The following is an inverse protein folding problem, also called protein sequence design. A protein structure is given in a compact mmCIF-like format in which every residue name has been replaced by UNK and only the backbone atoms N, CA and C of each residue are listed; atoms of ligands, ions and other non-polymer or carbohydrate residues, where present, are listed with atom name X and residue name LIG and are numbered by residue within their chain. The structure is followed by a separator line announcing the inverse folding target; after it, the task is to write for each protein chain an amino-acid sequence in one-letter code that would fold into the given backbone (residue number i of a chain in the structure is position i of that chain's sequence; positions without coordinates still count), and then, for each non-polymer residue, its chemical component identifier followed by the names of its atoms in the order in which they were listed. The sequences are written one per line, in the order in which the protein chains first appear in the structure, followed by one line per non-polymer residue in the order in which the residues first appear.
data_IF_926486317637
#
_entry.id   IF_926486317637
#
_cell.length_a   1.000
_cell.length_b   1.000
_cell.length_c   1.000
_cell.angle_alpha   90.00
_cell.angle_beta   90.00
_cell.angle_gamma   90.00
#
_symmetry.space_group_name_H-M   'P 1'
#
loop_
_entity.id
_entity.type
_entity.pdbx_description
1 polymer ?
#
# COMPACT_ATOMS: atom_id res chain seq x y z
N UNK A 1 -8.39 -9.59 1.11
CA UNK A 1 -9.94 -8.85 1.26
C UNK A 1 -11.56 -9.55 1.14
N UNK A 2 -11.03 -10.30 -0.24
CA UNK A 2 -12.35 -10.48 -0.46
C UNK A 2 -13.78 -11.76 -0.10
N UNK A 3 -12.82 -12.62 0.47
CA UNK A 3 -13.35 -13.99 1.72
C UNK A 3 -13.57 -13.59 3.28
N UNK A 4 -12.93 -12.67 3.79
CA UNK A 4 -12.71 -12.03 5.27
C UNK A 4 -12.71 -11.31 5.18
N UNK A 5 -13.05 -9.91 5.00
CA UNK A 5 -13.05 -8.76 5.30
C UNK A 5 -13.11 -8.27 6.57
N UNK A 6 -14.03 -8.91 7.35
CA UNK A 6 -13.84 -8.60 9.05
C UNK A 6 -12.35 -8.82 9.27
N UNK A 7 -11.24 -9.90 9.04
CA UNK A 7 -10.29 -9.84 9.12
C UNK A 7 -9.12 -9.04 8.47
N UNK A 8 -9.71 -8.49 7.64
CA UNK A 8 -8.50 -7.43 7.22
C UNK A 8 -8.83 -6.00 7.54
N UNK A 9 -10.14 -5.95 7.78
CA UNK A 9 -10.61 -4.53 8.91
C UNK A 9 -9.77 -4.65 10.49
N UNK A 10 -9.42 -6.08 11.49
CA UNK A 10 -8.99 -6.10 12.68
C UNK A 10 -7.05 -6.00 12.23
N UNK A 11 -7.13 -6.20 10.75
CA UNK A 11 -5.05 -6.23 11.02
C UNK A 11 -4.98 -4.58 10.21
N UNK A 12 -6.11 -4.00 9.65
CA UNK A 12 -6.10 -2.41 9.71
C UNK A 12 -5.77 -1.48 10.98
N UNK A 13 -6.62 -2.38 11.61
CA UNK A 13 -6.97 -1.47 12.85
C UNK A 13 -5.62 -2.12 13.80
N UNK A 14 -4.86 -2.56 13.34
CA UNK A 14 -3.53 -2.95 14.05
C UNK A 14 -2.43 -2.33 13.94
N UNK A 15 -2.54 -1.67 12.37
CA UNK A 15 -1.78 -0.76 11.64
C UNK A 15 -1.03 0.49 12.87
N UNK A 16 0.60 0.96 12.85
CA UNK A 16 1.03 1.32 13.74
C UNK A 16 0.56 1.97 15.10
N UNK A 17 0.37 0.09 15.86
CA UNK A 17 0.04 -0.23 16.93
C UNK A 17 0.97 -0.79 17.59
N UNK A 18 2.66 -0.85 17.07
CA UNK A 18 3.41 -1.14 17.69
C UNK A 18 4.92 0.05 16.82
N UNK A 19 6.08 0.39 17.83
CA UNK A 19 7.10 0.80 16.08
C UNK A 19 7.60 -0.04 15.19
N UNK A 20 8.00 -1.56 15.61
CA UNK A 20 7.93 -2.10 14.92
C UNK A 20 7.11 -2.51 13.64
N UNK A 21 5.81 -2.74 14.23
CA UNK A 21 4.79 -2.76 12.91
C UNK A 21 4.50 -1.61 12.11
N UNK A 22 4.86 -0.44 12.55
CA UNK A 22 4.87 0.78 11.88
C UNK A 22 6.41 1.14 10.98
N UNK A 23 7.73 0.54 11.20
CA UNK A 23 8.38 0.69 10.78
C UNK A 23 8.67 -0.27 9.84
N UNK A 24 8.05 -1.77 10.29
CA UNK A 24 7.99 -3.20 9.04
C UNK A 24 6.75 -2.57 7.80
N UNK A 25 5.35 -2.00 8.11
CA UNK A 25 4.72 -1.79 6.92
C UNK A 25 5.53 -1.05 6.22
N UNK A 26 6.11 0.67 6.08
CA UNK A 26 7.00 1.47 5.85
C UNK A 26 8.18 0.52 4.71
N UNK A 27 8.76 0.13 5.51
CA UNK A 27 9.83 -1.31 5.03
C UNK A 27 9.23 -2.30 4.00
N UNK A 28 8.08 -2.62 3.94
CA UNK A 28 7.72 -3.80 3.28
C UNK A 28 6.91 -2.65 1.88
N UNK A 29 6.75 -1.53 2.05
CA UNK A 29 6.21 -0.99 1.24
C UNK A 29 7.41 -0.13 0.23
N UNK A 30 8.02 0.04 0.95
CA UNK A 30 9.15 0.50 -0.08
C UNK A 30 10.24 -0.68 -1.10
N UNK A 31 9.72 -1.90 -0.94
CA UNK A 31 10.32 -2.69 -1.65
C UNK A 31 9.36 -2.66 -3.23
N UNK A 32 8.20 -3.17 -3.37
CA UNK A 32 7.76 -2.87 -4.30
C UNK A 32 7.88 -1.31 -5.06
N UNK A 33 7.81 -0.58 -4.21
CA UNK A 33 8.03 1.08 -4.54
C UNK A 33 9.41 1.22 -5.74
N UNK A 34 10.29 0.76 -5.17
CA UNK A 34 11.88 0.58 -5.48
C UNK A 34 11.82 -0.48 -6.85
N UNK A 35 10.88 -1.34 -6.61
CA UNK A 35 10.73 -2.47 -7.43
C UNK A 35 10.06 -1.51 -8.92
N UNK A 36 9.11 -1.06 -8.83
CA UNK A 36 8.29 -0.49 -9.40
C UNK A 36 9.39 1.03 -10.36
N UNK A 37 10.23 1.50 -9.89
CA UNK A 37 11.48 2.61 -10.39
C UNK A 37 12.48 1.74 -10.91
N UNK A 38 12.58 0.43 -10.83
CA UNK A 38 13.75 -0.65 -10.95
C UNK A 38 13.27 -1.16 -12.40
N UNK A 39 11.98 -1.69 -12.52
CA UNK A 39 11.29 -1.93 -13.95
C UNK A 39 10.78 -1.35 -14.83
N UNK A 40 10.53 0.06 -14.18
CA UNK A 40 10.26 1.16 -15.62
C UNK A 40 11.36 1.43 -16.37
N UNK A 41 12.37 0.83 -16.59
CA UNK A 41 13.32 0.83 -17.43
C UNK A 41 12.99 -0.26 -19.16
N UNK A 42 12.11 -1.59 -18.26
CA UNK A 42 12.20 -2.50 -18.97
C UNK A 42 10.50 -2.89 -19.15
N UNK A 43 9.56 -1.51 -18.73
CA UNK A 43 8.24 -1.62 -18.95
C UNK A 43 7.72 -0.92 -20.29
N UNK A 44 6.66 -0.99 -20.82
CA UNK A 44 6.12 -0.78 -21.98
C UNK A 44 5.92 0.93 -21.32
N UNK A 45 4.92 1.34 -20.20
CA UNK A 45 4.93 2.26 -19.80
C UNK A 45 5.84 3.00 -18.95
N UNK A 46 6.96 3.26 -19.36
CA UNK A 46 8.24 3.61 -18.24
C UNK A 46 7.64 4.84 -17.20
N UNK A 47 7.44 5.69 -17.81
CA UNK A 47 6.78 7.05 -17.13
C UNK A 47 5.84 6.75 -16.10
N UNK A 48 4.53 6.31 -16.23
CA UNK A 48 3.95 5.23 -15.45
C UNK A 48 4.66 5.00 -14.20
N UNK A 49 5.30 4.19 -14.45
CA UNK A 49 6.05 3.50 -13.69
C UNK A 49 7.35 4.09 -12.43
N UNK A 50 7.93 4.82 -13.33
CA UNK A 50 8.49 6.07 -12.95
C UNK A 50 7.43 6.66 -11.54
N UNK A 51 6.91 7.53 -12.47
CA UNK A 51 5.77 8.33 -11.36
C UNK A 51 5.40 7.77 -10.24
N UNK A 52 4.86 6.38 -10.56
CA UNK A 52 4.11 5.74 -9.38
C UNK A 52 5.21 5.05 -8.34
N UNK A 53 6.35 4.31 -8.50
CA UNK A 53 7.36 4.08 -7.74
C UNK A 53 7.92 5.42 -6.99
N UNK A 54 8.26 6.19 -7.64
CA UNK A 54 8.72 7.62 -7.01
C UNK A 54 7.81 8.40 -5.85
N UNK A 55 6.52 8.23 -6.40
CA UNK A 55 5.29 9.11 -5.33
C UNK A 55 5.66 7.90 -4.64
N UNK A 56 5.38 6.70 -4.37
CA UNK A 56 4.77 5.83 -3.49
C UNK A 56 6.44 5.48 -2.06
N UNK A 57 7.59 6.28 -2.69
CA UNK A 57 8.79 5.72 -2.27
C UNK A 57 8.45 6.81 -1.75
N UNK A 58 8.51 8.25 -2.12
CA UNK A 58 8.48 9.83 -1.55
C UNK A 58 7.51 9.59 -0.15
N UNK A 59 5.86 9.42 -0.54
CA UNK A 59 5.20 8.69 0.38
C UNK A 59 5.54 8.41 1.82
N UNK A 60 5.77 7.18 1.26
CA UNK A 60 6.73 5.95 2.79
C UNK A 60 7.98 6.70 3.33
N UNK A 61 8.73 7.72 2.78
CA UNK A 61 9.88 8.33 3.66
C UNK A 61 9.06 9.66 4.53
N UNK A 62 8.23 10.27 3.89
CA UNK A 62 7.51 10.92 4.56
C UNK A 62 7.10 10.39 6.25
N UNK A 63 6.12 9.18 5.95
CA UNK A 63 5.72 8.67 7.43
C UNK A 63 6.90 7.91 8.14
N UNK A 64 8.02 7.96 7.53
CA UNK A 64 8.84 7.54 8.70
C UNK A 64 9.18 9.08 9.95
N UNK A 65 9.11 9.95 8.82
CA UNK A 65 8.95 11.43 9.55
C UNK A 65 7.87 11.63 10.34
N UNK A 66 6.74 10.95 10.19
CA UNK A 66 5.46 11.06 11.09
C UNK A 66 5.51 10.65 12.21
N UNK A 67 5.14 11.12 13.25
CA UNK A 67 5.31 10.64 14.36
C UNK A 67 4.01 9.58 14.72
N UNK A 68 4.30 8.07 15.15
CA UNK A 68 3.63 7.21 14.64
C UNK A 68 2.24 7.51 15.55
N UNK A 69 1.75 7.77 16.50
CA UNK A 69 0.22 8.36 17.28
C UNK A 69 -0.34 8.96 16.35
N UNK A 70 0.06 9.93 15.06
CA UNK A 70 -0.64 9.91 14.19
C UNK A 70 -1.08 9.00 13.18
N UNK A 71 0.08 7.98 12.85
CA UNK A 71 -0.25 6.61 11.69
C UNK A 71 -1.10 5.71 12.75
N UNK A 72 -1.21 5.47 13.88
CA UNK A 72 -1.80 4.74 14.12
C UNK A 72 -3.74 5.68 14.68
N UNK A 73 -3.46 6.49 14.79
CA UNK A 73 -4.80 7.37 14.61
C UNK A 73 -5.16 7.40 13.17
N UNK A 74 -4.32 7.52 12.26
CA UNK A 74 -5.19 7.56 10.68
C UNK A 74 -5.69 5.99 10.58
N UNK A 75 -5.03 4.86 10.62
CA UNK A 75 -5.38 3.69 10.71
C UNK A 75 -6.70 3.22 11.60
N UNK A 76 -6.62 3.87 12.63
CA UNK A 76 -8.11 3.70 13.76
C UNK A 76 -8.97 4.18 13.01
N UNK A 77 -8.81 5.49 12.07
CA UNK A 77 -10.21 6.24 11.52
C UNK A 77 -10.69 5.75 10.37
N UNK A 78 -9.63 5.39 9.73
CA UNK A 78 -9.67 4.98 8.19
C UNK A 78 -10.42 3.40 8.45
N UNK A 79 -10.17 2.29 9.32
CA UNK A 79 -10.72 1.38 10.18
C UNK A 79 -12.04 1.49 9.91
N UNK A 80 -12.68 2.36 11.02
CA UNK A 80 -13.68 3.32 11.37
C UNK A 80 -14.83 3.15 9.88
N UNK A 81 -13.86 4.10 9.42
CA UNK A 81 -14.86 4.41 7.46
C UNK A 81 -14.90 3.30 6.69
N UNK A 82 -13.95 2.69 7.06
CA UNK A 82 -14.11 1.62 5.89
C UNK A 82 -15.00 0.18 6.80
N UNK A 83 -16.09 0.14 6.03
CA UNK A 83 -16.67 -1.03 6.36
C UNK A 83 -16.52 -1.85 5.09
N UNK A 84 -16.69 -3.52 5.69
CA UNK A 84 -16.57 -4.64 5.29
C UNK A 84 -17.11 -4.78 4.02
N UNK A 85 -18.07 -4.47 3.03
CA UNK A 85 -18.28 -4.20 1.92
C UNK A 85 -17.19 -3.57 1.21
N UNK A 86 -16.32 -2.44 1.52
CA UNK A 86 -15.57 -1.47 0.47
C UNK A 86 -14.28 -2.28 0.53
N UNK A 87 -13.47 -3.47 1.45
CA UNK A 87 -12.78 -4.18 1.35
C UNK A 87 -13.26 -4.99 -0.06
N UNK A 88 -14.31 -5.39 0.11
CA UNK A 88 -15.09 -6.12 -1.50
C UNK A 88 -14.45 -5.45 -2.16
N UNK A 89 -15.20 -4.19 -2.80
CA UNK A 89 -15.22 -4.11 -3.56
C UNK A 89 -13.71 -3.42 -4.23
N UNK A 90 -12.92 -3.14 -2.87
CA UNK A 90 -11.65 -2.61 -3.89
C UNK A 90 -10.57 -3.41 -4.47
N UNK A 91 -10.60 -5.23 -4.06
CA UNK A 91 -9.93 -6.37 -4.30
C UNK A 91 -10.18 -6.56 -5.94
N UNK A 92 -11.44 -6.66 -6.58
CA UNK A 92 -11.47 -6.78 -7.79
C UNK A 92 -10.14 -5.78 -8.62
N UNK A 93 -10.02 -4.28 -8.24
CA UNK A 93 -9.34 -3.20 -8.65
C UNK A 93 -8.33 -3.78 -8.40
N UNK A 94 -7.23 -3.88 -7.29
CA UNK A 94 -6.20 -4.52 -6.62
C UNK A 94 -5.58 -5.45 -7.45
N UNK A 95 -6.36 -6.22 -7.84
CA UNK A 95 -6.08 -8.13 -8.65
C UNK A 95 -6.10 -7.09 -10.18
N UNK A 96 -6.88 -6.46 -10.69
CA UNK A 96 -6.51 -5.51 -12.00
C UNK A 96 -5.43 -4.77 -12.30
N UNK A 97 -5.01 -4.26 -11.18
CA UNK A 97 -3.62 -3.71 -11.18
C UNK A 97 -2.95 -4.45 -11.00
N UNK A 98 -2.67 -5.68 -10.66
CA UNK A 98 -1.51 -6.35 -10.34
C UNK A 98 -1.31 -7.10 -12.30
N UNK A 99 -2.58 -7.77 -12.64
CA UNK A 99 -2.56 -8.07 -14.05
C UNK A 99 -1.31 -7.43 -15.06
N UNK A 100 -1.74 -5.56 -14.53
CA UNK A 100 -1.70 -4.46 -15.58
C UNK A 100 0.20 -4.40 -15.16
N UNK A 101 0.05 -4.60 -14.11
CA UNK A 101 1.74 -4.22 -13.82
C UNK A 101 2.51 -5.84 -14.20
N UNK A 102 2.37 -6.68 -14.33
CA UNK A 102 2.92 -8.04 -15.17
C UNK A 102 2.98 -7.71 -16.46
N UNK A 103 1.83 -7.61 -16.74
CA UNK A 103 1.57 -7.45 -18.55
C UNK A 103 2.52 -6.17 -18.97
N UNK A 104 2.78 -5.31 -18.22
CA UNK A 104 4.01 -4.39 -18.76
C UNK A 104 5.23 -4.26 -18.95
N UNK A 105 5.52 -5.46 -17.57
CA UNK A 105 6.97 -6.37 -17.65
C UNK A 105 7.39 -7.53 -18.32
N UNK A 106 6.34 -7.72 -18.84
CA UNK A 106 6.70 -8.78 -20.03
C UNK A 106 6.89 -7.93 -21.33
#
# INVERSE_FOLDING_TARGET
MLFKPEKARAILRKAGSTNFINYAEITIRLIPAIGLILSAEYSKFPEIFKIAGWFMLCTSLVLYFVPRHLHHNFSLKAADILKPIYFQLISPISVLIGILLIYNVS
#
